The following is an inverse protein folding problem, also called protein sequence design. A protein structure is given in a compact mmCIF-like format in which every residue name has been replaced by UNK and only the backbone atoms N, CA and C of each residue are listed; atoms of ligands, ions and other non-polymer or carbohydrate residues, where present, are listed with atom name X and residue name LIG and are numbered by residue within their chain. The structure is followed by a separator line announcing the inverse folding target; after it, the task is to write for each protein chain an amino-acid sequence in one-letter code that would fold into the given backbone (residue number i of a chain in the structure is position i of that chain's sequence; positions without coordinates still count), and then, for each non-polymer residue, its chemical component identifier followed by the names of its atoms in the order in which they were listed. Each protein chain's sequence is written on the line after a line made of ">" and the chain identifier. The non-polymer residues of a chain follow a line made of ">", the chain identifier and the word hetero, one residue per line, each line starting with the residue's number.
data_IF_897916366921
#
_entry.id   IF_897916366921
#
_cell.length_a   1.000
_cell.length_b   1.000
_cell.length_c   1.000
_cell.angle_alpha   90.00
_cell.angle_beta   90.00
_cell.angle_gamma   90.00
#
_symmetry.space_group_name_H-M   'P 1'
#
loop_
_entity.id
_entity.type
_entity.pdbx_description
1 polymer ?
#
# COMPACT_ATOMS: atom_id res chain seq x y z
N UNK A 1 -21.08 -24.34 34.56
CA UNK A 1 -21.12 -22.95 34.33
C UNK A 1 -21.00 -21.77 34.59
N UNK A 2 -20.18 -20.93 34.45
CA UNK A 2 -20.17 -19.30 34.65
C UNK A 2 -18.44 -19.01 34.12
N UNK A 3 -18.15 -18.72 33.14
CA UNK A 3 -17.45 -18.09 32.95
C UNK A 3 -16.86 -16.68 33.81
N UNK A 4 -15.58 -16.26 34.29
CA UNK A 4 -15.09 -15.37 35.13
C UNK A 4 -14.67 -14.22 33.84
N UNK A 5 -15.26 -13.38 33.25
CA UNK A 5 -15.57 -12.03 32.58
C UNK A 5 -14.84 -11.29 33.92
N UNK A 6 -14.34 -10.85 34.12
CA UNK A 6 -13.92 -9.76 35.11
C UNK A 6 -13.03 -9.70 36.04
N UNK A 7 -11.44 -9.76 35.54
CA UNK A 7 -10.76 -8.65 36.54
C UNK A 7 -10.03 -8.26 35.52
N UNK A 8 -10.54 -7.02 34.94
CA UNK A 8 -9.69 -6.15 33.87
C UNK A 8 -9.03 -5.21 34.85
N UNK A 9 -7.74 -5.25 34.82
CA UNK A 9 -7.25 -4.13 36.60
C UNK A 9 -7.67 -2.67 36.39
N UNK A 10 -8.58 -2.06 36.81
CA UNK A 10 -9.25 -0.53 37.14
C UNK A 10 -8.08 0.44 36.83
N UNK A 11 -8.21 1.05 36.20
CA UNK A 11 -7.35 2.30 35.53
C UNK A 11 -5.98 2.22 35.23
N UNK A 12 -5.29 3.19 35.47
CA UNK A 12 -3.82 3.30 35.24
C UNK A 12 -2.94 2.66 35.93
N UNK A 13 -2.99 1.69 36.92
CA UNK A 13 -2.57 1.14 38.06
C UNK A 13 -1.04 0.99 37.75
N UNK A 14 -0.52 0.19 36.68
CA UNK A 14 0.94 0.66 35.87
C UNK A 14 1.67 1.98 36.50
N UNK A 15 1.04 3.13 35.92
CA UNK A 15 1.41 4.13 35.70
C UNK A 15 1.44 5.22 37.26
N UNK A 16 -0.05 5.03 37.85
CA UNK A 16 0.57 5.11 39.67
C UNK A 16 1.50 4.49 40.05
N UNK A 17 1.41 3.06 40.32
CA UNK A 17 2.68 2.43 40.45
C UNK A 17 3.77 2.92 40.38
N UNK A 18 4.22 3.24 39.11
CA UNK A 18 5.31 3.87 39.06
C UNK A 18 5.75 5.52 38.98
N UNK A 19 4.31 6.10 39.45
CA UNK A 19 4.59 7.28 40.32
C UNK A 19 4.38 7.54 41.75
N UNK A 20 3.83 6.35 41.85
CA UNK A 20 4.47 6.33 43.93
C UNK A 20 5.48 5.44 43.65
N UNK A 21 5.85 4.23 43.39
CA UNK A 21 7.30 3.42 44.00
C UNK A 21 8.58 3.53 42.64
N UNK A 22 8.24 4.59 41.77
CA UNK A 22 8.93 4.91 40.83
C UNK A 22 9.31 3.49 39.53
N UNK A 23 10.27 3.44 39.19
CA UNK A 23 10.87 2.07 38.49
C UNK A 23 11.60 1.31 38.92
N UNK A 24 12.43 0.42 38.93
CA UNK A 24 13.59 -0.55 38.97
C UNK A 24 14.77 0.40 38.55
N UNK A 25 16.14 0.04 40.03
CA UNK A 25 16.76 1.26 39.77
C UNK A 25 17.55 1.23 38.51
N UNK A 26 17.98 0.10 38.07
CA UNK A 26 19.01 -0.55 36.77
C UNK A 26 17.89 -0.34 35.10
N UNK A 27 16.83 0.68 35.42
CA UNK A 27 15.96 0.48 34.37
C UNK A 27 16.74 1.45 33.20
N UNK A 28 16.82 2.53 33.79
CA UNK A 28 17.31 3.87 32.91
C UNK A 28 18.85 3.03 32.01
N UNK A 29 19.73 2.75 33.02
CA UNK A 29 20.97 1.65 32.85
C UNK A 29 20.32 0.54 31.47
N UNK A 30 19.77 -0.19 31.98
CA UNK A 30 19.14 -1.29 30.84
C UNK A 30 18.84 -0.73 29.81
N UNK A 31 17.74 0.15 29.70
CA UNK A 31 17.20 0.60 28.52
C UNK A 31 18.34 1.46 27.52
N UNK A 32 19.16 2.16 28.07
CA UNK A 32 20.78 2.73 27.58
C UNK A 32 21.08 1.83 27.12
N UNK A 33 21.67 0.27 27.25
CA UNK A 33 22.62 -0.28 27.43
C UNK A 33 21.76 -1.14 25.96
N UNK A 34 20.39 -1.08 26.24
CA UNK A 34 19.82 -1.96 25.57
C UNK A 34 19.81 -1.01 23.78
N UNK A 35 19.33 -0.31 23.66
CA UNK A 35 19.49 1.21 22.49
C UNK A 35 20.88 1.30 21.91
N UNK A 36 21.54 1.10 23.16
CA UNK A 36 22.59 1.36 22.28
C UNK A 36 23.47 0.26 21.68
N UNK A 37 22.69 -1.43 21.98
CA UNK A 37 23.52 -2.39 21.52
C UNK A 37 22.67 -3.12 20.05
N UNK A 38 21.43 -1.90 20.26
CA UNK A 38 20.33 -2.05 18.89
C UNK A 38 20.94 -2.42 17.43
N UNK A 39 21.89 -1.20 17.03
CA UNK A 39 22.43 -1.24 16.26
C UNK A 39 23.21 -2.47 15.57
N UNK A 40 24.36 -3.21 16.39
CA UNK A 40 24.82 -4.56 16.63
C UNK A 40 23.68 -5.47 16.40
N UNK A 41 22.17 -5.59 17.00
CA UNK A 41 21.67 -7.01 17.21
C UNK A 41 21.13 -6.93 16.04
N UNK A 42 20.59 -6.05 15.78
CA UNK A 42 19.65 -5.53 13.89
C UNK A 42 20.82 -6.24 13.22
N UNK A 43 22.21 -5.68 13.29
CA UNK A 43 23.05 -6.27 11.69
C UNK A 43 23.03 -7.78 12.00
N UNK A 44 23.25 -8.35 13.16
CA UNK A 44 23.27 -9.53 12.97
C UNK A 44 22.33 -10.67 12.78
N UNK A 45 21.56 -9.66 13.16
CA UNK A 45 19.51 -10.53 12.83
C UNK A 45 19.65 -10.34 11.37
N UNK A 46 20.26 -9.16 10.73
CA UNK A 46 19.67 -9.84 9.31
C UNK A 46 20.62 -10.01 8.64
N UNK A 47 21.95 -10.65 9.26
CA UNK A 47 23.03 -11.26 8.74
C UNK A 47 22.37 -13.33 8.89
N UNK A 48 21.74 -12.79 9.66
CA UNK A 48 21.41 -14.99 10.19
C UNK A 48 20.17 -15.26 9.96
N UNK A 49 19.35 -13.97 9.59
CA UNK A 49 18.11 -14.49 9.16
C UNK A 49 18.06 -15.18 7.71
N UNK A 50 17.45 -15.80 7.56
CA UNK A 50 17.24 -16.89 6.44
C UNK A 50 15.31 -16.99 6.41
N UNK A 51 15.51 -17.50 4.78
CA UNK A 51 13.82 -18.04 4.35
C UNK A 51 13.29 -16.50 4.43
N UNK A 52 11.57 -16.82 4.71
CA UNK A 52 10.31 -15.86 5.13
C UNK A 52 10.71 -14.76 5.98
N UNK A 53 10.98 -15.18 7.10
CA UNK A 53 12.32 -13.90 8.09
C UNK A 53 12.83 -13.19 7.52
N UNK A 54 13.98 -13.43 6.71
CA UNK A 54 14.87 -12.51 6.20
C UNK A 54 13.99 -11.78 5.01
N UNK A 55 13.03 -12.23 4.45
CA UNK A 55 12.27 -11.23 3.46
C UNK A 55 11.71 -10.03 3.84
N UNK A 56 10.62 -11.09 5.38
CA UNK A 56 9.75 -9.89 5.92
C UNK A 56 10.89 -8.72 6.74
N UNK A 57 12.25 -9.11 7.42
CA UNK A 57 12.58 -8.11 8.08
C UNK A 57 13.21 -7.03 6.72
N UNK A 58 13.52 -7.42 5.50
CA UNK A 58 13.84 -6.55 4.42
C UNK A 58 13.06 -5.47 4.30
N UNK A 59 11.92 -6.13 4.55
CA UNK A 59 10.42 -5.49 3.64
C UNK A 59 9.85 -4.38 4.61
N UNK A 60 10.51 -4.67 5.99
CA UNK A 60 9.87 -3.50 6.97
C UNK A 60 10.96 -2.73 7.08
N UNK A 61 12.19 -2.81 6.52
CA UNK A 61 13.55 -1.57 6.22
C UNK A 61 13.40 -1.06 5.35
N UNK A 62 13.22 -1.37 4.37
CA UNK A 62 12.72 -0.91 3.02
C UNK A 62 11.59 0.32 3.26
N UNK A 63 10.60 -0.04 3.96
CA UNK A 63 9.40 0.18 4.73
C UNK A 63 9.90 1.90 5.61
N UNK A 64 10.67 1.69 6.33
CA UNK A 64 11.39 2.34 7.87
C UNK A 64 12.42 3.28 7.06
N UNK A 65 12.76 3.22 5.84
CA UNK A 65 14.37 3.84 5.16
C UNK A 65 13.37 5.13 4.46
N UNK A 66 12.35 4.59 3.64
CA UNK A 66 12.15 5.38 2.56
C UNK A 66 10.80 6.19 3.63
N UNK A 67 10.14 5.92 4.66
CA UNK A 67 9.04 6.86 5.51
C UNK A 67 10.38 7.84 6.25
N UNK A 68 11.60 7.52 6.73
CA UNK A 68 12.18 8.67 7.26
C UNK A 68 13.24 9.01 6.35
N UNK A 69 13.42 8.88 4.71
CA UNK A 69 14.12 9.64 4.00
C UNK A 69 12.64 10.86 3.37
N UNK A 70 11.14 9.99 3.56
CA UNK A 70 10.65 11.11 3.14
C UNK A 70 10.06 12.11 3.84
N UNK A 71 10.08 11.84 5.62
CA UNK A 71 10.41 12.88 6.83
C UNK A 71 11.36 13.89 6.89
N UNK A 72 12.68 13.33 6.35
CA UNK A 72 13.42 14.11 6.13
C UNK A 72 13.74 15.18 4.86
N UNK A 73 12.78 14.79 4.09
CA UNK A 73 12.66 15.39 2.96
C UNK A 73 11.68 16.54 3.11
N UNK A 74 10.55 16.10 3.92
CA UNK A 74 9.63 17.08 4.40
C UNK A 74 10.15 18.39 5.22
N UNK A 75 11.18 17.77 6.23
CA UNK A 75 10.84 18.64 7.23
C UNK A 75 12.47 19.71 6.08
N UNK A 76 13.18 19.05 5.48
CA UNK A 76 14.15 19.70 4.94
C UNK A 76 13.10 20.99 3.89
N UNK A 77 12.68 20.57 3.07
CA UNK A 77 11.63 21.64 2.50
C UNK A 77 10.48 22.58 3.10
N UNK A 78 10.33 22.30 4.74
CA UNK A 78 9.40 23.18 5.11
C UNK A 78 10.54 24.25 5.80
N UNK A 79 12.12 23.95 6.27
CA UNK A 79 12.81 24.58 6.78
C UNK A 79 13.24 25.38 5.51
N UNK A 80 13.19 25.16 4.39
CA UNK A 80 13.92 26.11 3.47
C UNK A 80 12.81 26.41 2.38
N UNK A 81 12.24 27.67 3.41
CA UNK A 81 11.12 28.58 2.84
C UNK A 81 11.94 29.14 1.71
N UNK A 82 11.75 28.39 0.17
CA UNK A 82 12.39 29.34 -0.73
C UNK A 82 11.13 30.37 -1.19
N UNK A 83 11.07 32.29 -1.20
CA UNK A 83 10.64 32.84 -1.45
C UNK A 83 10.24 32.43 -2.77
N UNK A 84 8.27 32.60 -3.15
CA UNK A 84 8.25 31.91 -3.99
C UNK A 84 8.95 33.22 -4.75
N UNK A 85 10.15 32.78 -6.34
CA UNK A 85 9.74 33.32 -7.18
C UNK A 85 8.80 33.75 -8.27
N UNK A 86 8.48 35.43 -7.82
CA UNK A 86 7.25 35.68 -9.00
C UNK A 86 7.56 35.71 -10.35
N UNK A 87 7.58 34.49 -10.59
CA UNK A 87 7.72 33.95 -12.66
C UNK A 87 5.93 33.13 -12.55
N UNK A 88 5.30 33.79 -12.82
CA UNK A 88 3.89 33.08 -13.40
C UNK A 88 4.41 31.65 -14.21
N UNK A 89 3.99 30.43 -13.72
CA UNK A 89 4.38 29.02 -14.46
C UNK A 89 3.60 29.19 -15.59
N UNK A 90 4.49 29.16 -16.75
CA UNK A 90 3.44 29.03 -18.11
C UNK A 90 2.76 27.96 -18.30
N UNK A 91 1.50 27.82 -18.16
CA UNK A 91 0.44 26.56 -17.53
C UNK A 91 -0.47 27.34 -16.08
N UNK A 92 -0.68 28.47 -15.86
CA UNK A 92 -1.51 28.66 -15.09
C UNK A 92 -3.04 28.78 -15.59
N UNK A 93 -4.06 28.16 -15.08
CA UNK A 93 -5.66 27.36 -15.64
C UNK A 93 -6.08 27.99 -14.85
N UNK A 94 -7.61 29.01 -14.89
CA UNK A 94 -8.33 28.82 -14.22
C UNK A 94 -8.37 27.69 -13.11
N UNK A 95 -8.98 27.94 -11.72
CA UNK A 95 -9.14 26.35 -11.15
C UNK A 95 -9.85 25.74 -11.76
N UNK A 96 -11.02 26.20 -12.01
CA UNK A 96 -12.16 25.19 -12.86
C UNK A 96 -11.67 24.66 -14.20
N UNK A 97 -10.31 24.75 -14.77
CA UNK A 97 -10.18 24.03 -15.79
C UNK A 97 -8.80 23.24 -14.90
N UNK A 98 -8.11 23.24 -14.18
CA UNK A 98 -6.89 23.38 -13.49
C UNK A 98 -6.85 21.49 -13.60
N UNK A 99 -8.04 20.44 -13.58
CA UNK A 99 -8.04 18.84 -13.90
C UNK A 99 -8.05 18.76 -15.41
N UNK A 100 -8.75 19.56 -15.82
CA UNK A 100 -9.14 19.19 -17.33
C UNK A 100 -7.94 19.72 -18.37
N UNK A 101 -6.84 19.21 -18.03
CA UNK A 101 -5.37 19.44 -19.09
C UNK A 101 -5.77 19.19 -20.53
N UNK A 102 -5.94 20.27 -21.42
CA UNK A 102 -6.58 20.10 -22.57
C UNK A 102 -5.31 19.84 -23.47
N UNK A 103 -5.19 18.67 -24.14
CA UNK A 103 -4.26 18.80 -24.97
C UNK A 103 -3.75 19.77 -26.22
N UNK A 104 -2.85 20.55 -26.46
CA UNK A 104 -2.65 21.45 -27.18
C UNK A 104 -3.28 21.57 -28.93
N UNK A 105 -4.21 22.28 -28.73
CA UNK A 105 -4.75 22.31 -30.55
C UNK A 105 -4.07 21.87 -31.78
N UNK A 106 -3.10 23.24 -31.27
CA UNK A 106 -2.35 23.43 -32.55
C UNK A 106 -1.64 22.08 -33.85
N UNK A 107 -1.19 20.87 -32.57
CA UNK A 107 -0.73 19.97 -33.32
C UNK A 107 -1.93 18.73 -33.35
N UNK A 108 -2.91 19.11 -32.33
CA UNK A 108 -4.38 18.05 -32.67
C UNK A 108 -5.25 18.29 -33.70
N UNK A 109 -5.16 19.37 -34.49
CA UNK A 109 -6.14 19.62 -35.64
C UNK A 109 -6.07 18.81 -36.59
N UNK A 110 -4.65 18.40 -36.98
CA UNK A 110 -4.32 17.49 -38.51
C UNK A 110 -4.31 15.96 -38.18
N UNK A 111 -3.88 15.26 -36.40
CA UNK A 111 -3.92 14.14 -35.99
C UNK A 111 -5.51 14.00 -35.85
N UNK A 112 -6.43 14.64 -35.25
CA UNK A 112 -7.90 14.49 -35.04
C UNK A 112 -8.75 14.35 -35.98
N UNK A 113 -7.93 14.60 -37.24
CA UNK A 113 -8.77 14.68 -38.79
C UNK A 113 -8.93 13.50 -38.74
N UNK A 114 -7.36 12.59 -38.89
CA UNK A 114 -7.16 11.26 -38.81
C UNK A 114 -7.36 10.36 -37.61
N UNK A 115 -7.62 11.08 -36.48
CA UNK A 115 -8.24 9.69 -35.46
C UNK A 115 -9.91 10.08 -35.35
N UNK A 116 -10.42 11.35 -35.90
CA UNK A 116 -12.03 11.33 -36.42
C UNK A 116 -12.32 10.32 -36.85
N UNK A 117 -11.19 9.90 -38.18
CA UNK A 117 -11.73 8.49 -39.32
C UNK A 117 -12.05 7.40 -38.39
N UNK A 118 -10.89 7.28 -37.61
CA UNK A 118 -10.41 5.59 -36.72
C UNK A 118 -11.05 5.70 -35.82
N UNK A 119 -11.73 6.89 -35.07
CA UNK A 119 -12.53 6.80 -33.60
C UNK A 119 -14.33 6.83 -34.03
N UNK A 120 -14.64 7.07 -35.27
CA UNK A 120 -15.65 6.18 -35.26
C UNK A 120 -16.29 4.82 -35.20
N UNK A 121 -14.99 4.63 -34.78
CA UNK A 121 -15.32 2.81 -34.67
C UNK A 121 -14.92 2.33 -33.32
N UNK A 122 -14.38 3.58 -32.97
CA UNK A 122 -13.44 3.30 -31.40
C UNK A 122 -14.28 4.36 -30.22
N UNK A 123 -15.05 4.99 -30.50
CA UNK A 123 -15.51 5.98 -29.39
C UNK A 123 -16.56 5.40 -28.18
N UNK A 124 -16.40 4.31 -28.31
CA UNK A 124 -17.69 3.56 -28.09
C UNK A 124 -17.02 2.22 -27.23
N UNK A 125 -15.68 1.77 -27.75
CA UNK A 125 -14.99 1.02 -27.48
C UNK A 125 -14.71 1.34 -25.82
N UNK A 126 -14.86 -0.09 -24.98
CA UNK A 126 -14.60 -0.73 -23.94
C UNK A 126 -13.28 -0.38 -23.31
N UNK A 127 -12.69 -0.12 -22.25
CA UNK A 127 -11.29 -0.46 -21.85
C UNK A 127 -10.64 -1.50 -22.13
N UNK A 128 -11.34 -2.66 -21.97
CA UNK A 128 -10.64 -3.89 -22.28
C UNK A 128 -11.83 -4.50 -23.94
N UNK A 129 -11.28 -3.77 -24.90
CA UNK A 129 -11.66 -4.43 -25.88
C UNK A 129 -11.53 -6.37 -26.50
N UNK A 130 -11.22 -6.72 -26.07
CA UNK A 130 -10.56 -8.12 -26.04
C UNK A 130 -10.32 -8.72 -24.96
N UNK A 131 -10.98 -9.63 -24.79
CA UNK A 131 -10.59 -10.52 -23.41
C UNK A 131 -9.97 -11.69 -24.21
N UNK A 132 -8.96 -12.82 -23.56
CA UNK A 132 -8.64 -13.75 -23.46
C UNK A 132 -9.76 -15.30 -23.43
N UNK A 133 -10.35 -16.04 -24.27
CA UNK A 133 -11.17 -16.61 -24.73
C UNK A 133 -10.68 -17.87 -23.52
N UNK A 134 -11.90 -18.57 -22.68
CA UNK A 134 -11.36 -19.15 -21.68
C UNK A 134 -11.84 -20.25 -22.33
N UNK A 135 -11.49 -21.29 -22.50
CA UNK A 135 -11.55 -22.86 -23.00
C UNK A 135 -12.81 -23.58 -21.94
N UNK A 136 -14.35 -24.66 -22.89
CA UNK A 136 -14.96 -24.45 -22.22
C UNK A 136 -14.66 -25.51 -20.83
N UNK A 137 -13.69 -26.22 -20.72
CA UNK A 137 -13.44 -27.12 -19.72
C UNK A 137 -12.79 -26.59 -18.41
N UNK A 138 -12.22 -25.36 -18.79
CA UNK A 138 -12.32 -24.10 -17.47
C UNK A 138 -13.27 -23.46 -17.30
N UNK A 139 -14.69 -23.56 -17.79
CA UNK A 139 -16.21 -22.93 -17.88
C UNK A 139 -16.54 -23.91 -17.44
N UNK A 140 -16.85 -25.39 -17.37
CA UNK A 140 -17.91 -26.62 -16.95
C UNK A 140 -16.56 -27.55 -16.07
N UNK A 141 -17.74 -27.23 -15.29
CA UNK A 141 -17.35 -28.91 -14.53
C UNK A 141 -18.07 -29.77 -14.32
N UNK A 142 -17.71 -31.30 -14.99
CA UNK A 142 -18.34 -31.90 -15.10
C UNK A 142 -18.80 -32.80 -13.66
N UNK A 143 -19.69 -32.86 -13.31
CA UNK A 143 -20.69 -33.15 -11.55
C UNK A 143 -21.46 -34.47 -12.38
N UNK A 144 -21.30 -35.35 -11.44
CA UNK A 144 -21.52 -36.65 -11.85
C UNK A 144 -22.61 -37.31 -10.70
N UNK A 145 -24.45 -37.66 -11.08
CA UNK A 145 -25.19 -37.86 -10.44
C UNK A 145 -25.70 -39.28 -10.21
N UNK A 146 -26.19 -39.45 -9.01
CA UNK A 146 -26.70 -40.60 -8.80
C UNK A 146 -25.76 -42.18 -8.20
N UNK A 147 -25.88 -42.58 -6.86
CA UNK A 147 -24.96 -43.56 -6.37
C UNK A 147 -24.04 -44.21 -7.03
N UNK A 148 -24.13 -44.71 -8.40
CA UNK A 148 -23.08 -45.37 -9.22
C UNK A 148 -22.27 -43.72 -9.85
N UNK A 149 -22.35 -43.32 -9.79
CA UNK A 149 -21.93 -41.95 -10.91
C UNK A 149 -21.46 -42.20 -11.96
N UNK A 150 -22.97 -42.76 -12.71
CA UNK A 150 -23.00 -43.21 -14.55
C UNK A 150 -23.54 -41.89 -15.32
N UNK A 151 -23.92 -41.24 -15.15
CA UNK A 151 -24.96 -40.00 -15.39
C UNK A 151 -23.91 -39.15 -15.01
N UNK A 152 -23.91 -38.29 -15.99
CA UNK A 152 -22.60 -37.19 -15.94
C UNK A 152 -23.40 -35.66 -16.75
N UNK A 153 -23.60 -34.21 -16.03
CA UNK A 153 -23.99 -33.22 -16.22
C UNK A 153 -22.71 -31.99 -16.42
N UNK A 154 -23.07 -31.19 -16.90
CA UNK A 154 -21.94 -30.16 -16.99
C UNK A 154 -22.99 -28.86 -16.09
N UNK A 155 -21.95 -27.97 -15.43
CA UNK A 155 -22.65 -27.45 -14.26
C UNK A 155 -21.29 -26.54 -14.62
N UNK A 156 -21.98 -24.50 -14.85
CA UNK A 156 -20.77 -23.62 -14.47
C UNK A 156 -20.40 -23.44 -13.04
N UNK A 157 -19.40 -23.61 -12.68
CA UNK A 157 -18.68 -23.22 -11.20
C UNK A 157 -18.95 -21.60 -11.04
N UNK A 158 -19.36 -21.37 -9.96
CA UNK A 158 -19.62 -20.13 -9.72
C UNK A 158 -18.48 -19.68 -8.77
#
# INVERSE_FOLDING_TARGET
>A
GRSSKGDMPQNEHIEQHRKRYGRRLDHDERKRKREAREAHTRSKIAKKAHGLKAKMLNKQRYKEKATMKKTIAMHEQSTNKHKEKDAEPSGAVPAFLMDREGVSRAKVLSNTVKQKRKEKAGKWAVPVPKVRPMAEAEMFRVMRTGVRKKKSMETHDH
#
